data_IF_031490700475
#
_entry.id   IF_031490700475
#
_cell.length_a   1.000
_cell.length_b   1.000
_cell.length_c   1.000
_cell.angle_alpha   90.00
_cell.angle_beta   90.00
_cell.angle_gamma   90.00
#
_symmetry.space_group_name_H-M   'P 1'
#
loop_
_entity.id
_entity.type
_entity.pdbx_description
1 polymer ?
#
# COMPACT_ATOMS: atom_id res chain seq x y z
N UNK A 1 -31.44 -20.49 11.20
CA UNK A 1 -30.11 -20.77 11.55
C UNK A 1 -29.03 -19.11 10.26
N UNK A 2 -28.94 -18.17 11.45
CA UNK A 2 -28.18 -16.77 11.16
C UNK A 2 -26.96 -17.42 10.95
N UNK A 3 -26.40 -17.62 9.45
CA UNK A 3 -25.25 -17.71 9.50
C UNK A 3 -24.19 -16.32 9.87
N UNK A 4 -23.45 -15.85 11.17
CA UNK A 4 -23.16 -15.24 11.78
C UNK A 4 -21.72 -15.64 11.24
N UNK A 5 -20.96 -15.65 10.26
CA UNK A 5 -19.73 -15.54 9.55
C UNK A 5 -18.77 -14.87 10.94
N UNK A 6 -17.92 -16.18 10.98
CA UNK A 6 -16.84 -15.67 12.28
C UNK A 6 -16.13 -15.00 11.38
N UNK A 7 -15.79 -13.22 11.66
CA UNK A 7 -14.85 -13.09 11.11
C UNK A 7 -13.91 -13.29 11.85
N UNK A 8 -12.80 -14.38 11.62
CA UNK A 8 -11.63 -14.57 11.94
C UNK A 8 -10.68 -13.66 12.87
N UNK A 9 -10.07 -13.70 13.87
CA UNK A 9 -9.16 -12.89 14.27
C UNK A 9 -8.63 -11.93 13.19
N UNK A 10 -8.66 -11.06 12.55
CA UNK A 10 -8.88 -9.87 11.71
C UNK A 10 -7.14 -9.82 11.75
N UNK A 11 -6.04 -9.42 11.07
CA UNK A 11 -5.24 -9.32 11.06
C UNK A 11 -4.80 -8.10 11.97
N UNK A 12 -3.85 -8.06 12.89
CA UNK A 12 -4.07 -6.58 13.47
C UNK A 12 -3.97 -5.45 12.87
N UNK A 13 -4.39 -4.23 13.17
CA UNK A 13 -3.90 -3.08 12.10
C UNK A 13 -2.79 -2.62 11.90
N UNK A 14 -1.98 -3.45 13.35
CA UNK A 14 -0.03 -2.99 13.13
C UNK A 14 0.33 -3.36 12.00
N UNK A 15 -0.21 -4.42 11.39
CA UNK A 15 0.25 -5.59 10.36
C UNK A 15 -0.14 -4.91 8.70
N UNK A 16 -1.31 -4.43 8.80
CA UNK A 16 -1.59 -3.38 7.96
C UNK A 16 -1.05 -2.02 7.79
N UNK A 17 -0.66 -1.71 8.75
CA UNK A 17 0.55 -0.45 8.49
C UNK A 17 2.12 -0.81 8.44
N UNK A 18 2.21 -2.34 8.57
CA UNK A 18 3.50 -2.51 8.76
C UNK A 18 3.45 -3.10 6.91
N UNK A 19 2.82 -3.10 6.58
CA UNK A 19 2.96 -3.12 4.71
C UNK A 19 2.65 -1.94 4.00
N UNK A 20 1.93 -1.21 4.76
CA UNK A 20 1.96 0.22 4.03
C UNK A 20 2.98 0.48 4.50
N UNK A 21 3.84 0.84 5.35
CA UNK A 21 5.30 1.01 5.96
C UNK A 21 6.14 0.34 4.94
N UNK A 22 6.49 -0.85 4.47
CA UNK A 22 7.18 -1.00 3.23
C UNK A 22 6.88 -0.15 2.22
N UNK A 23 5.65 0.18 1.93
CA UNK A 23 5.86 1.21 0.43
C UNK A 23 6.31 2.48 0.82
N UNK A 24 6.09 2.90 1.91
CA UNK A 24 6.74 4.13 2.08
C UNK A 24 8.06 4.41 2.20
N UNK A 25 8.48 3.18 2.99
CA UNK A 25 10.40 3.46 2.99
C UNK A 25 10.74 3.03 1.86
N UNK A 26 10.00 2.43 0.63
CA UNK A 26 10.22 2.19 -0.61
C UNK A 26 11.19 3.08 -1.19
N UNK A 27 10.41 4.46 -1.21
CA UNK A 27 11.33 5.52 -1.86
C UNK A 27 12.19 5.74 -0.98
N UNK A 28 12.43 5.42 -0.08
CA UNK A 28 14.00 5.95 0.43
C UNK A 28 15.39 4.38 -0.07
N UNK A 29 15.15 4.14 -1.42
CA UNK A 29 15.59 3.09 -2.13
C UNK A 29 15.85 1.70 -1.38
N UNK A 30 14.54 1.09 -0.70
CA UNK A 30 14.06 -0.11 -0.75
C UNK A 30 13.28 -0.76 -1.97
N UNK A 31 13.51 -1.16 -3.13
CA UNK A 31 12.81 -1.73 -4.19
C UNK A 31 12.45 -2.83 -3.48
N UNK A 32 13.43 -4.24 -2.65
CA UNK A 32 12.46 -5.41 -2.00
C UNK A 32 11.48 -4.87 -1.36
N UNK A 33 11.56 -3.90 -0.38
CA UNK A 33 10.30 -3.15 0.43
C UNK A 33 9.23 -3.07 -0.88
N UNK A 34 9.38 -2.53 -1.87
CA UNK A 34 7.70 -2.57 -2.75
C UNK A 34 7.72 -3.55 -3.08
N UNK A 35 8.66 -4.37 -3.39
CA UNK A 35 7.96 -6.13 -3.44
C UNK A 35 7.52 -6.99 -2.47
N UNK A 36 8.10 -6.55 -1.76
CA UNK A 36 7.15 -7.07 -0.55
C UNK A 36 5.73 -6.34 0.20
N UNK A 37 5.80 -5.71 -0.46
CA UNK A 37 4.85 -4.47 0.19
C UNK A 37 2.97 -4.98 -1.13
N UNK A 38 3.94 -5.35 -2.48
CA UNK A 38 3.00 -5.12 -3.31
C UNK A 38 2.75 -6.57 -4.07
N UNK A 39 1.12 -7.39 -4.57
CA UNK A 39 1.15 -8.31 -5.12
C UNK A 39 1.58 -8.40 -6.84
N UNK A 40 2.31 -9.23 -7.48
CA UNK A 40 3.22 -8.95 -8.61
C UNK A 40 1.85 -8.38 -9.32
N UNK A 41 0.40 -8.55 -9.46
CA UNK A 41 -0.66 -8.25 -10.29
C UNK A 41 -1.00 -6.77 -9.90
N UNK A 42 -0.88 -6.30 -9.09
CA UNK A 42 -1.33 -5.00 -8.29
C UNK A 42 -0.88 -3.64 -9.21
N UNK A 43 -2.08 -3.05 -9.58
CA UNK A 43 -2.34 -1.86 -10.54
C UNK A 43 -2.02 -0.56 -9.31
N UNK A 44 -1.69 0.66 -10.03
CA UNK A 44 -1.61 2.17 -10.04
C UNK A 44 -2.45 3.01 -11.05
N UNK A 45 -3.41 3.54 -10.30
CA UNK A 45 -4.14 4.83 -11.15
C UNK A 45 -3.76 5.78 -10.80
N UNK A 46 -3.43 6.62 -11.44
CA UNK A 46 -2.80 8.60 -10.65
C UNK A 46 -2.93 9.16 -11.64
N UNK A 47 -3.46 10.20 -11.15
CA UNK A 47 -3.62 11.30 -12.41
C UNK A 47 -2.19 12.28 -12.46
N UNK A 48 -1.58 12.56 -13.53
CA UNK A 48 -0.37 13.48 -13.72
C UNK A 48 -0.78 14.53 -13.13
N UNK A 49 0.25 15.95 -13.23
CA UNK A 49 -0.18 17.36 -13.14
C UNK A 49 -0.81 17.91 -14.02
N UNK A 50 -0.97 17.51 -15.56
CA UNK A 50 -2.13 17.96 -16.50
C UNK A 50 -3.66 17.29 -15.60
N UNK A 51 -3.71 16.36 -15.21
CA UNK A 51 -5.17 15.66 -14.82
C UNK A 51 -5.46 14.63 -15.73
N UNK A 52 -4.24 13.92 -16.24
CA UNK A 52 -4.82 12.72 -17.06
C UNK A 52 -4.35 11.66 -15.99
N UNK A 53 -5.33 10.54 -16.56
CA UNK A 53 -4.92 9.02 -15.71
C UNK A 53 -4.14 8.01 -16.44
N UNK A 54 -3.14 7.95 -15.98
CA UNK A 54 -2.23 7.25 -15.75
C UNK A 54 -2.52 6.04 -15.14
N UNK A 55 -2.64 4.53 -15.96
CA UNK A 55 -3.17 3.33 -15.74
C UNK A 55 -1.73 1.95 -16.25
N UNK A 56 -1.13 1.75 -14.98
CA UNK A 56 0.18 0.50 -14.83
C UNK A 56 -0.10 -0.42 -13.75
N UNK A 57 0.60 -1.68 -14.11
CA UNK A 57 1.21 -2.30 -13.13
C UNK A 57 2.27 -1.46 -11.59
N UNK A 58 1.70 -1.55 -10.90
CA UNK A 58 2.93 -1.06 -10.20
C UNK A 58 4.30 -1.39 -9.61
N UNK A 59 4.31 -2.43 -10.41
CA UNK A 59 6.01 -3.17 -9.92
C UNK A 59 6.66 -1.98 -11.29
N UNK A 60 5.71 -1.51 -12.27
CA UNK A 60 6.57 -1.19 -13.36
C UNK A 60 7.13 0.40 -12.70
N UNK A 61 6.65 0.97 -11.84
CA UNK A 61 7.04 2.07 -10.93
C UNK A 61 8.09 1.91 -10.11
N UNK A 62 8.34 1.05 -9.17
CA UNK A 62 9.50 0.51 -8.48
C UNK A 62 11.08 0.82 -8.34
N UNK A 63 11.35 0.20 -9.68
CA UNK A 63 12.75 1.36 -9.85
C UNK A 63 13.23 2.22 -9.85
N UNK A 64 11.91 3.38 -10.94
CA UNK A 64 11.70 4.48 -10.23
C UNK A 64 11.70 5.26 -8.79
N UNK A 65 10.88 4.74 -8.59
CA UNK A 65 10.44 5.03 -6.93
C UNK A 65 11.87 4.74 -6.14
N UNK A 66 12.29 3.92 -5.90
CA UNK A 66 13.76 3.43 -5.21
C UNK A 66 14.42 4.52 -5.35
N UNK A 67 14.66 4.35 -6.91
CA UNK A 67 15.96 5.61 -6.60
C UNK A 67 16.13 7.16 -6.86
N UNK A 68 14.23 7.66 -6.25
CA UNK A 68 13.86 8.64 -6.07
C UNK A 68 14.22 9.43 -5.07
N UNK A 69 14.32 8.74 -3.85
CA UNK A 69 15.02 9.22 -2.73
C UNK A 69 14.34 10.37 -2.11
N UNK A 70 12.76 10.44 -2.46
CA UNK A 70 11.64 11.89 -2.31
C UNK A 70 11.75 12.10 -0.66
N UNK A 71 12.02 13.28 -0.15
CA UNK A 71 12.01 14.05 1.21
C UNK A 71 10.68 13.86 1.53
N UNK A 72 10.01 12.57 1.48
CA UNK A 72 8.76 12.80 1.74
C UNK A 72 8.24 11.79 2.85
N UNK A 73 7.53 12.82 3.73
CA UNK A 73 6.74 12.00 5.16
C UNK A 73 5.05 11.45 4.70
N UNK A 74 5.11 10.09 5.28
CA UNK A 74 3.69 9.69 5.23
C UNK A 74 3.53 9.62 6.40
N UNK A 75 1.79 9.95 6.47
CA UNK A 75 0.94 10.17 7.41
C UNK A 75 -0.30 8.88 6.99
N UNK A 76 -0.86 7.88 8.37
CA UNK A 76 -2.00 7.32 7.95
C UNK A 76 -2.95 8.13 8.23
N UNK A 77 -4.08 8.27 7.44
CA UNK A 77 -5.05 9.54 7.65
C UNK A 77 -6.53 8.62 7.68
N UNK A 78 -6.47 7.13 7.44
CA UNK A 78 -7.31 6.43 8.00
C UNK A 78 -6.93 4.79 7.49
N UNK A 79 -7.66 4.30 8.32
CA UNK A 79 -7.30 2.55 8.26
C UNK A 79 -8.81 2.39 8.12
N UNK A 80 -9.00 1.03 7.24
CA UNK A 80 -11.03 0.52 7.41
C UNK A 80 -10.59 -0.69 7.12
N UNK A 81 -10.92 -1.71 8.54
CA UNK A 81 -10.75 -3.09 8.03
C UNK A 81 -12.38 -3.67 8.25
N UNK A 82 -12.06 -5.16 7.07
CA UNK A 82 -13.32 -5.38 7.02
C UNK A 82 -13.35 -7.07 7.00
N UNK A 83 -13.36 -7.87 7.87
CA UNK A 83 -12.46 -9.13 7.62
C UNK A 83 -11.05 -9.27 6.78
N UNK A 84 -10.74 -10.21 6.58
CA UNK A 84 -9.92 -9.71 4.78
C UNK A 84 -9.61 -8.90 4.04
N UNK A 85 -10.12 -7.66 3.95
CA UNK A 85 -9.88 -6.78 3.20
C UNK A 85 -9.61 -5.73 3.73
N UNK A 86 -8.50 -4.34 3.41
CA UNK A 86 -8.54 -2.82 4.26
C UNK A 86 -8.85 -2.11 3.02
N UNK A 87 -8.82 -1.06 3.45
CA UNK A 87 -8.68 0.52 2.76
C UNK A 87 -7.97 0.88 3.59
N UNK A 88 -6.44 2.11 3.06
CA UNK A 88 -5.94 2.77 3.68
C UNK A 88 -5.80 4.27 2.94
N UNK A 89 -6.09 5.13 3.62
CA UNK A 89 -6.09 6.59 3.27
C UNK A 89 -4.54 7.10 3.60
N UNK A 90 -3.58 6.91 2.51
CA UNK A 90 -2.29 7.56 3.22
C UNK A 90 -1.76 8.80 2.41
N UNK A 91 -1.75 9.58 3.66
CA UNK A 91 -0.68 11.06 2.97
C UNK A 91 0.67 11.08 2.89
N UNK A 92 1.02 12.07 1.64
CA UNK A 92 2.40 12.04 1.92
C UNK A 92 2.92 13.24 1.47
N UNK A 93 3.52 14.06 2.58
CA UNK A 93 4.18 15.24 2.44
C UNK A 93 5.10 15.46 2.30
N UNK A 94 5.52 15.93 0.86
CA UNK A 94 6.84 16.39 0.47
C UNK A 94 7.46 17.72 1.13
N UNK A 95 8.11 17.26 1.87
CA UNK A 95 9.11 18.05 2.62
C UNK A 95 9.84 19.28 2.13
N UNK A 96 10.26 19.04 0.87
CA UNK A 96 11.00 19.91 -0.15
C UNK A 96 9.76 20.43 -1.03
N UNK A 97 8.77 20.37 -1.47
CA UNK A 97 7.98 21.01 -2.08
C UNK A 97 6.56 20.36 -1.71
N UNK A 98 5.83 21.48 -1.01
CA UNK A 98 4.40 21.01 -0.36
C UNK A 98 2.97 20.81 -1.22
N UNK A 99 3.44 21.53 -2.07
CA UNK A 99 2.50 21.17 -3.88
C UNK A 99 2.90 19.83 -4.01
N UNK A 100 3.91 19.29 -4.02
CA UNK A 100 3.93 18.39 -4.79
C UNK A 100 4.10 17.02 -3.81
N UNK A 101 2.78 17.09 -2.93
CA UNK A 101 2.21 16.52 -1.96
C UNK A 101 1.06 15.72 -2.41
N UNK A 102 0.83 14.24 -2.27
CA UNK A 102 -0.44 13.53 -2.63
C UNK A 102 -0.98 12.75 -1.41
N UNK A 103 -1.95 12.02 -1.70
CA UNK A 103 -2.86 11.21 -0.62
C UNK A 103 -2.82 9.87 -1.89
N UNK A 104 -3.26 8.48 -1.29
CA UNK A 104 -3.17 7.64 -2.05
C UNK A 104 -4.43 6.99 -1.13
N UNK A 105 -4.99 6.09 -2.03
CA UNK A 105 -6.18 5.40 -1.28
C UNK A 105 -5.66 3.49 -1.42
N UNK A 106 -5.28 3.08 -0.62
CA UNK A 106 -4.39 1.59 -1.18
C UNK A 106 -6.02 0.84 -0.57
N UNK A 107 -6.22 -0.37 -1.21
CA UNK A 107 -6.37 -1.47 -1.54
C UNK A 107 -5.53 -2.72 -0.98
N UNK A 108 -5.79 -3.35 0.25
CA UNK A 108 -5.31 -4.72 0.53
C UNK A 108 -6.24 -5.59 0.90
N UNK A 109 -5.61 -6.71 0.88
CA UNK A 109 -6.27 -8.18 0.57
C UNK A 109 -5.72 -8.95 1.54
N UNK A 110 -6.23 -9.74 2.33
CA UNK A 110 -5.45 -10.40 3.44
C UNK A 110 -4.90 -11.89 2.43
N UNK A 111 -3.94 -12.18 1.80
CA UNK A 111 -3.68 -13.60 1.40
C UNK A 111 -3.20 -14.51 2.09
N UNK A 112 -3.43 -15.87 2.34
CA UNK A 112 -3.33 -16.93 2.37
C UNK A 112 -2.06 -17.56 1.84
N UNK A 113 -1.00 -17.69 2.08
CA UNK A 113 -0.13 -18.38 1.29
C UNK A 113 -0.45 -19.72 1.10
N UNK A 114 0.18 -20.31 -0.36
CA UNK A 114 0.52 -21.65 -0.13
C UNK A 114 1.43 -22.59 0.86
N UNK A 115 0.41 -23.38 0.98
CA UNK A 115 1.39 -23.78 2.73
C UNK A 115 2.94 -24.50 2.33
N UNK A 116 3.88 -23.75 3.27
CA UNK A 116 3.87 -23.73 4.38
C UNK A 116 4.04 -22.55 5.05
N UNK A 117 3.12 -20.98 4.36
CA UNK A 117 3.28 -19.77 5.15
C UNK A 117 2.74 -19.64 5.66
N UNK A 118 2.58 -18.04 6.46
CA UNK A 118 2.02 -17.35 7.43
C UNK A 118 0.89 -16.47 6.13
N UNK A 119 -0.61 -15.72 6.53
CA UNK A 119 -0.69 -14.85 5.47
C UNK A 119 -0.32 -13.64 5.48
N UNK A 120 -0.67 -13.12 4.43
CA UNK A 120 0.19 -11.82 4.05
C UNK A 120 -0.83 -10.70 3.33
N UNK A 121 -1.11 -9.61 4.06
CA UNK A 121 -1.35 -8.21 3.14
C UNK A 121 -0.67 -7.40 1.84
N UNK A 122 -1.62 -7.88 0.92
CA UNK A 122 -0.88 -7.51 -0.32
C UNK A 122 -0.99 -6.19 -1.03
N UNK A 123 -1.60 -5.21 -1.48
CA UNK A 123 -2.39 -4.13 -1.98
C UNK A 123 -1.68 -4.92 -3.36
#
# INVERSE_FOLDING_TARGET
>A
MTETTVVGDAPEIEEIKRVVQLYVDGFQGGREKLEEAFHKDAWIFVLDAEGALATDLISDRFERWAKSRRAVKSRFIAVTQAGEVASVLLGFDNSDNLEDSWVDVIALILIEPSPPAQPVWLS
#
